data_IF_370861730998
#
_entry.id   IF_370861730998
#
_cell.length_a   1.000
_cell.length_b   1.000
_cell.length_c   1.000
_cell.angle_alpha   90.00
_cell.angle_beta   90.00
_cell.angle_gamma   90.00
#
_symmetry.space_group_name_H-M   'P 1'
#
loop_
_entity.id
_entity.type
_entity.pdbx_description
1 polymer ?
#
# COMPACT_ATOMS: atom_id res chain seq x y z
N UNK A 1 39.90 -29.05 18.13
CA UNK A 1 38.61 -28.64 18.74
C UNK A 1 38.63 -27.37 19.48
N UNK A 2 38.62 -26.41 18.48
CA UNK A 2 38.15 -24.87 18.73
C UNK A 2 37.12 -24.19 18.43
N UNK A 3 36.43 -24.28 19.58
CA UNK A 3 35.31 -23.44 20.01
C UNK A 3 34.00 -23.19 19.16
N UNK A 4 33.41 -24.28 19.51
CA UNK A 4 31.75 -24.44 18.96
C UNK A 4 31.12 -23.30 19.77
N UNK A 5 31.39 -22.64 20.94
CA UNK A 5 30.76 -21.77 21.49
C UNK A 5 30.04 -20.19 20.96
N UNK A 6 30.37 -20.16 19.61
CA UNK A 6 30.44 -19.07 18.78
C UNK A 6 28.69 -18.97 18.21
N UNK A 7 28.35 -20.22 18.73
CA UNK A 7 26.72 -20.47 18.32
C UNK A 7 25.76 -20.43 19.51
N UNK A 8 25.95 -19.83 20.79
CA UNK A 8 25.49 -19.80 22.03
C UNK A 8 24.75 -18.47 22.28
N UNK A 9 24.92 -17.54 21.17
CA UNK A 9 23.27 -16.54 21.18
C UNK A 9 22.21 -16.98 20.65
N UNK A 10 20.85 -16.83 21.42
CA UNK A 10 19.80 -17.15 20.36
C UNK A 10 19.54 -15.49 19.96
N UNK A 11 19.63 -15.32 18.78
CA UNK A 11 18.99 -14.25 18.19
C UNK A 11 17.50 -14.16 18.70
N UNK A 12 17.00 -12.63 18.89
CA UNK A 12 15.95 -11.54 19.44
C UNK A 12 14.89 -12.61 18.39
N UNK A 13 14.86 -12.89 17.50
CA UNK A 13 13.69 -13.88 16.56
C UNK A 13 14.06 -15.11 17.01
N UNK A 14 14.88 -16.03 17.58
CA UNK A 14 14.98 -17.51 17.76
C UNK A 14 14.35 -16.99 19.44
N UNK A 15 14.59 -16.15 20.51
CA UNK A 15 14.02 -16.16 21.96
C UNK A 15 12.66 -15.85 21.57
N UNK A 16 11.90 -14.73 20.81
CA UNK A 16 10.54 -14.63 20.55
C UNK A 16 10.04 -15.65 19.74
N UNK A 17 10.59 -16.73 19.07
CA UNK A 17 10.02 -17.96 18.83
C UNK A 17 10.33 -18.89 19.95
N UNK A 18 11.03 -18.76 20.24
CA UNK A 18 10.85 -19.87 21.59
C UNK A 18 9.67 -19.44 22.63
N UNK A 19 9.21 -18.17 23.08
CA UNK A 19 8.39 -17.75 23.86
C UNK A 19 7.15 -17.73 23.31
N UNK A 20 7.25 -17.68 22.28
CA UNK A 20 5.73 -17.74 21.66
C UNK A 20 5.32 -18.70 20.95
N UNK A 21 6.22 -19.49 20.67
CA UNK A 21 5.87 -21.40 20.20
C UNK A 21 5.25 -21.56 18.48
N UNK A 22 4.79 -21.94 17.74
CA UNK A 22 3.67 -21.76 16.64
C UNK A 22 2.85 -21.26 16.87
N UNK A 23 1.61 -21.28 18.34
CA UNK A 23 0.58 -21.08 17.88
C UNK A 23 0.16 -19.85 18.61
N UNK A 24 1.25 -18.63 18.78
CA UNK A 24 1.48 -17.05 18.35
C UNK A 24 1.50 -16.86 16.72
N UNK A 25 1.60 -17.55 15.93
CA UNK A 25 1.90 -17.63 14.58
C UNK A 25 0.64 -17.48 13.78
N UNK A 26 -0.04 -18.57 14.52
CA UNK A 26 -1.79 -19.11 14.25
C UNK A 26 -2.55 -18.11 14.84
N UNK A 27 -2.29 -16.84 15.69
CA UNK A 27 -3.05 -15.91 16.00
C UNK A 27 -2.70 -14.99 15.48
N UNK A 28 -1.55 -14.27 15.36
CA UNK A 28 -0.95 -13.02 14.81
C UNK A 28 -1.30 -13.16 13.40
N UNK A 29 -1.20 -13.92 12.27
CA UNK A 29 -1.50 -14.11 10.90
C UNK A 29 -2.97 -13.59 11.05
N UNK A 30 -3.85 -14.22 11.19
CA UNK A 30 -5.26 -14.05 11.26
C UNK A 30 -5.58 -12.48 11.82
N UNK A 31 -4.83 -12.32 12.62
CA UNK A 31 -5.36 -10.67 12.94
C UNK A 31 -4.59 -9.55 12.15
N UNK A 32 -3.10 -10.09 11.57
CA UNK A 32 -2.72 -9.06 10.55
C UNK A 32 -3.62 -9.32 8.77
N UNK A 33 -3.96 -10.33 8.60
CA UNK A 33 -5.47 -10.38 7.69
C UNK A 33 -6.68 -9.74 8.20
N UNK A 34 -7.30 -9.81 9.19
CA UNK A 34 -8.06 -9.23 9.66
C UNK A 34 -8.43 -8.43 9.52
N UNK A 35 -6.27 -6.96 10.19
CA UNK A 35 -7.13 -5.68 10.10
C UNK A 35 -6.51 -5.51 8.20
N UNK A 36 -6.06 -6.41 7.45
CA UNK A 36 -6.17 -5.63 6.07
C UNK A 36 -7.65 -6.13 5.26
N UNK A 37 -8.37 -7.31 5.60
CA UNK A 37 -9.84 -7.21 5.69
C UNK A 37 -10.72 -5.68 5.94
N UNK A 38 -10.62 -5.64 7.61
CA UNK A 38 -10.87 -4.53 7.71
C UNK A 38 -10.66 -3.18 7.24
N UNK A 39 -9.71 -2.67 7.36
CA UNK A 39 -9.27 -1.47 6.84
C UNK A 39 -9.43 -1.63 4.89
N UNK A 40 -9.87 -2.73 4.21
CA UNK A 40 -9.35 -2.38 3.29
C UNK A 40 -8.47 -2.16 2.54
N UNK A 41 -7.24 -2.19 3.58
CA UNK A 41 -5.93 -1.61 2.92
C UNK A 41 -5.35 -2.24 3.31
N UNK A 42 -3.69 -2.44 2.39
CA UNK A 42 -2.46 -3.79 2.87
C UNK A 42 -1.80 -2.28 3.45
N UNK A 43 -1.46 -1.83 4.42
CA UNK A 43 -0.27 -0.75 4.79
C UNK A 43 1.36 -1.29 5.01
N UNK A 44 1.85 -1.06 4.08
CA UNK A 44 3.32 -1.23 3.89
C UNK A 44 4.20 -1.60 5.07
N UNK A 45 3.73 -1.35 6.27
CA UNK A 45 4.55 -1.90 7.58
C UNK A 45 4.12 -3.64 7.59
N UNK A 46 2.68 -3.51 7.30
CA UNK A 46 1.63 -4.68 7.63
C UNK A 46 2.28 -5.87 6.54
N UNK A 47 2.35 -5.68 5.26
CA UNK A 47 3.36 -6.76 4.51
C UNK A 47 4.47 -7.18 4.94
N UNK A 48 5.48 -5.78 5.18
CA UNK A 48 6.86 -6.49 5.78
C UNK A 48 6.85 -7.25 6.67
N UNK A 49 5.71 -7.07 7.98
CA UNK A 49 5.64 -7.90 8.87
C UNK A 49 5.34 -9.44 8.15
N UNK A 50 4.16 -9.26 7.58
CA UNK A 50 3.34 -10.52 7.11
C UNK A 50 4.83 -11.61 6.42
N UNK A 51 5.56 -10.74 5.40
CA UNK A 51 6.52 -11.60 4.80
C UNK A 51 7.53 -12.02 5.73
N UNK A 52 8.22 -11.21 6.66
CA UNK A 52 9.07 -11.25 7.43
C UNK A 52 8.67 -12.70 7.99
N UNK A 53 7.35 -12.79 9.00
CA UNK A 53 6.64 -13.82 9.83
C UNK A 53 6.71 -14.78 8.48
N UNK A 54 6.42 -15.09 7.26
CA UNK A 54 6.35 -16.19 6.50
C UNK A 54 7.74 -16.79 6.47
N UNK A 55 8.55 -16.09 6.13
CA UNK A 55 10.10 -16.55 6.10
C UNK A 55 10.50 -16.97 7.34
N UNK A 56 10.22 -16.37 8.82
CA UNK A 56 10.78 -17.53 9.90
C UNK A 56 9.88 -18.64 10.03
N UNK A 57 9.01 -18.69 9.40
CA UNK A 57 8.27 -20.23 9.51
C UNK A 57 8.57 -21.07 7.99
N UNK A 58 9.32 -20.82 7.11
CA UNK A 58 9.61 -21.25 6.23
C UNK A 58 11.13 -21.49 6.53
N UNK A 59 11.61 -20.99 6.98
CA UNK A 59 13.15 -21.07 7.76
C UNK A 59 13.54 -22.63 8.57
N UNK A 60 12.13 -22.49 9.44
CA UNK A 60 12.27 -23.95 10.20
C UNK A 60 11.91 -25.50 9.06
N UNK A 61 11.32 -25.32 7.95
CA UNK A 61 10.89 -26.24 7.42
C UNK A 61 12.08 -26.43 5.97
N UNK A 62 12.99 -25.64 5.41
CA UNK A 62 13.82 -25.23 4.43
C UNK A 62 15.27 -24.93 4.99
N UNK A 63 15.60 -25.73 4.95
CA UNK A 63 16.99 -26.10 5.36
C UNK A 63 18.29 -24.94 4.75
N UNK A 64 17.83 -25.02 3.46
CA UNK A 64 18.33 -23.56 2.88
C UNK A 64 18.28 -22.18 3.00
N UNK A 65 16.83 -22.14 3.74
CA UNK A 65 16.30 -20.56 4.00
C UNK A 65 16.65 -20.59 5.74
N UNK A 66 17.00 -21.36 6.57
CA UNK A 66 17.99 -21.27 7.84
C UNK A 66 18.87 -20.55 7.54
N UNK A 67 20.12 -21.18 6.33
CA UNK A 67 21.65 -20.80 6.28
C UNK A 67 21.38 -19.27 5.57
N UNK A 68 20.49 -18.65 5.03
CA UNK A 68 20.30 -17.82 4.07
C UNK A 68 19.40 -16.63 4.73
N UNK A 69 18.27 -16.70 5.71
CA UNK A 69 17.19 -16.39 6.26
C UNK A 69 18.04 -14.55 6.44
N UNK A 70 18.67 -14.19 7.33
CA UNK A 70 19.33 -12.92 7.28
C UNK A 70 19.43 -11.86 5.80
N UNK A 71 20.08 -12.67 5.02
CA UNK A 71 20.26 -12.12 3.86
C UNK A 71 19.32 -12.06 3.04
N UNK A 72 18.65 -13.16 3.06
CA UNK A 72 17.25 -12.79 2.04
C UNK A 72 16.50 -11.61 3.03
N UNK A 73 16.30 -11.81 4.07
CA UNK A 73 15.44 -10.40 5.45
C UNK A 73 16.13 -9.36 4.94
N UNK A 74 17.37 -8.96 4.51
CA UNK A 74 17.35 -7.83 4.77
C UNK A 74 17.56 -7.49 3.14
N UNK A 75 17.79 -7.82 2.33
CA UNK A 75 17.66 -7.90 0.51
C UNK A 75 16.50 -7.64 0.46
N UNK A 76 15.29 -7.96 0.97
CA UNK A 76 13.49 -7.92 0.99
C UNK A 76 13.33 -6.44 1.38
N UNK A 77 13.62 -6.17 2.14
CA UNK A 77 13.37 -5.23 3.49
C UNK A 77 14.69 -4.03 2.44
N UNK A 78 15.30 -3.97 1.93
CA UNK A 78 16.12 -2.94 1.14
C UNK A 78 15.35 -2.63 -0.12
N UNK A 79 14.95 -3.95 -0.57
CA UNK A 79 13.70 -3.50 -2.09
C UNK A 79 13.13 -2.56 -1.91
N UNK A 80 11.89 -3.38 -0.66
CA UNK A 80 11.36 -2.43 -0.22
C UNK A 80 10.72 -1.14 0.44
N UNK A 81 12.20 -0.36 1.39
CA UNK A 81 11.84 0.09 1.40
C UNK A 81 12.69 1.67 -0.02
N UNK A 82 13.43 0.72 -0.79
CA UNK A 82 14.06 1.52 -1.89
C UNK A 82 12.62 2.00 -2.83
N UNK A 83 12.17 1.60 -3.10
CA UNK A 83 11.08 1.05 -4.13
C UNK A 83 9.61 2.30 -3.28
N UNK A 84 9.58 2.02 -2.02
CA UNK A 84 8.53 3.04 -1.25
C UNK A 84 9.08 4.23 -1.21
N UNK A 85 10.94 4.67 -1.25
CA UNK A 85 11.36 5.58 -1.27
C UNK A 85 11.44 6.56 -2.38
N UNK A 86 11.01 5.84 -3.80
CA UNK A 86 11.36 5.96 -4.94
C UNK A 86 9.63 6.80 -5.08
N UNK A 87 8.86 5.75 -4.67
CA UNK A 87 7.11 5.99 -5.05
C UNK A 87 7.26 7.52 -3.83
N UNK A 88 7.37 7.73 -3.24
CA UNK A 88 7.56 8.51 -2.42
C UNK A 88 7.82 10.32 -2.52
N UNK A 89 9.26 9.82 -3.38
CA UNK A 89 9.67 10.92 -3.83
C UNK A 89 9.07 11.85 -5.41
N UNK A 90 8.91 10.67 -5.75
CA UNK A 90 8.29 11.26 -7.39
C UNK A 90 6.69 11.47 -7.16
N UNK A 91 5.76 10.76 -6.74
CA UNK A 91 4.88 10.66 -6.59
C UNK A 91 3.67 10.73 -5.13
N UNK A 92 4.79 11.34 -3.76
CA UNK A 92 4.34 11.61 -2.77
C UNK A 92 3.46 10.36 -1.87
N UNK A 93 3.52 8.99 -2.92
CA UNK A 93 3.13 7.83 -1.86
C UNK A 93 3.88 6.67 -1.42
N UNK A 94 3.40 6.85 -0.15
CA UNK A 94 4.72 5.63 0.28
C UNK A 94 4.49 4.02 0.10
N UNK A 95 3.13 3.94 0.00
CA UNK A 95 2.86 2.62 -0.23
C UNK A 95 2.65 2.21 -1.95
N UNK A 96 4.29 1.83 -2.51
CA UNK A 96 4.53 1.71 -3.83
C UNK A 96 3.98 0.31 -4.65
N UNK A 97 3.29 -1.08 -3.65
CA UNK A 97 2.28 -1.77 -4.38
C UNK A 97 1.39 -1.61 -4.33
N UNK A 98 0.20 -0.71 -3.58
CA UNK A 98 -0.38 0.09 -4.11
C UNK A 98 -0.51 1.15 -5.48
N UNK A 99 0.65 1.86 -5.64
CA UNK A 99 0.55 2.73 -6.58
C UNK A 99 1.05 1.70 -8.07
N UNK A 100 2.13 0.68 -8.29
CA UNK A 100 2.39 -0.59 -8.75
C UNK A 100 0.66 -1.05 -9.65
N UNK A 101 -0.01 -1.42 -8.59
CA UNK A 101 -1.16 -2.47 -8.78
C UNK A 101 -2.21 -1.23 -9.15
N UNK A 102 -2.66 -0.25 -8.93
CA UNK A 102 -2.94 0.82 -9.76
C UNK A 102 -2.35 1.51 -11.01
N UNK A 103 -1.50 1.34 -11.47
CA UNK A 103 -0.79 1.57 -12.43
C UNK A 103 -1.33 -0.17 -13.26
N UNK A 104 -0.70 -0.86 -13.20
CA UNK A 104 -1.57 -2.33 -13.90
C UNK A 104 -3.16 -1.96 -13.97
N UNK A 105 -3.65 -1.74 -13.14
CA UNK A 105 -4.61 -1.72 -13.80
C UNK A 105 -5.23 -0.93 -14.37
N UNK A 106 -5.04 0.53 -14.11
CA UNK A 106 -5.83 1.50 -15.31
C UNK A 106 -4.74 2.36 -15.87
N UNK A 107 -3.88 1.73 -16.39
CA UNK A 107 -3.20 2.10 -17.27
C UNK A 107 -2.34 1.17 -18.07
N UNK A 108 -2.10 -0.06 -17.82
CA UNK A 108 -1.22 -1.28 -18.93
C UNK A 108 -2.32 -1.96 -19.22
N UNK A 109 -3.30 -2.59 -18.14
CA UNK A 109 -4.37 -3.72 -18.40
C UNK A 109 -6.17 -2.96 -19.28
N UNK A 110 -5.63 -1.46 -18.55
CA UNK A 110 -7.27 -0.94 -18.68
C UNK A 110 -8.50 -1.31 -18.40
N UNK A 111 -8.47 -2.07 -17.51
CA UNK A 111 -9.46 -2.77 -16.70
C UNK A 111 -10.28 -2.08 -15.93
N UNK A 112 -9.45 -1.23 -15.27
CA UNK A 112 -10.12 -0.32 -14.35
C UNK A 112 -9.96 1.24 -14.25
N UNK A 113 -11.33 2.16 -14.73
CA UNK A 113 -11.45 3.41 -14.82
C UNK A 113 -10.17 4.42 -14.07
N UNK A 114 -10.60 3.69 -12.33
CA UNK A 114 -9.20 4.29 -11.45
C UNK A 114 -9.44 3.09 -10.43
N UNK A 115 -8.51 3.51 -9.64
CA UNK A 115 -7.60 2.95 -8.72
C UNK A 115 -7.49 3.22 -7.08
N UNK A 116 -7.17 2.72 -6.09
CA UNK A 116 -7.21 3.34 -4.97
C UNK A 116 -5.41 3.26 -4.83
N UNK A 117 -4.91 4.19 -4.03
CA UNK A 117 -3.86 4.08 -4.09
C UNK A 117 -2.88 4.28 -2.69
N UNK A 118 -4.15 4.99 -1.87
CA UNK A 118 -4.04 5.44 -0.86
C UNK A 118 -5.25 6.00 0.19
N UNK A 119 -4.87 5.44 1.55
CA UNK A 119 -5.88 5.61 1.90
C UNK A 119 -6.13 5.85 3.78
N UNK A 120 -6.39 7.54 4.21
CA UNK A 120 -6.19 7.23 5.65
C UNK A 120 -7.28 8.04 6.13
N UNK A 121 -8.49 7.78 7.38
CA UNK A 121 -9.04 9.12 8.09
C UNK A 121 -10.01 9.98 6.87
N UNK A 122 -10.74 9.20 6.48
CA UNK A 122 -11.33 10.31 5.44
C UNK A 122 -10.83 10.08 4.40
N UNK A 123 -9.62 10.46 3.81
CA UNK A 123 -8.84 10.88 3.16
C UNK A 123 -8.67 9.65 1.89
N UNK A 124 -9.00 9.69 0.75
CA UNK A 124 -8.56 8.50 -0.07
C UNK A 124 -7.62 9.09 -1.71
N UNK A 125 -6.48 8.80 -1.67
CA UNK A 125 -6.19 8.82 -3.00
C UNK A 125 -6.30 8.07 -4.32
N UNK A 126 -6.96 8.13 -5.39
CA UNK A 126 -7.05 7.32 -6.34
C UNK A 126 -5.95 7.48 -7.36
N UNK A 127 -5.44 6.90 -8.40
CA UNK A 127 -5.09 6.87 -9.84
C UNK A 127 -6.06 6.71 -10.74
N UNK A 128 -6.49 7.15 -12.29
CA UNK A 128 -6.78 7.21 -13.11
C UNK A 128 -5.77 7.18 -14.51
N UNK A 129 -5.97 6.69 -15.49
CA UNK A 129 -5.34 7.19 -16.68
C UNK A 129 -5.49 8.52 -16.60
N UNK A 130 -4.69 9.15 -17.32
CA UNK A 130 -4.20 10.48 -17.78
C UNK A 130 -5.41 11.02 -19.10
N UNK A 131 -6.43 11.80 -18.87
CA UNK A 131 -6.98 12.95 -19.66
C UNK A 131 -6.76 14.03 -20.34
N UNK A 132 -6.90 14.32 -21.51
CA UNK A 132 -6.66 15.83 -21.99
C UNK A 132 -7.56 17.31 -21.35
N UNK A 133 -9.01 16.17 -21.02
CA UNK A 133 -9.41 17.11 -20.63
C UNK A 133 -10.66 16.76 -19.20
N UNK A 134 -10.25 18.03 -18.31
CA UNK A 134 -11.08 17.54 -16.88
C UNK A 134 -12.18 17.15 -17.01
N UNK A 135 -13.01 17.26 -17.81
CA UNK A 135 -14.16 16.54 -17.74
C UNK A 135 -14.41 15.17 -18.17
N UNK A 136 -13.70 15.07 -18.66
CA UNK A 136 -13.34 13.38 -18.57
C UNK A 136 -13.06 12.66 -17.32
N UNK A 137 -12.18 13.28 -16.70
CA UNK A 137 -11.48 13.06 -15.33
C UNK A 137 -12.60 13.02 -14.34
N UNK A 138 -13.72 13.99 -14.43
CA UNK A 138 -15.02 14.62 -13.58
C UNK A 138 -16.24 12.97 -14.01
N UNK A 139 -16.33 12.86 -15.37
CA UNK A 139 -16.74 11.64 -15.39
C UNK A 139 -16.48 10.62 -14.98
N UNK A 140 -14.99 10.09 -14.75
CA UNK A 140 -14.33 8.96 -14.17
C UNK A 140 -15.37 9.25 -12.45
N UNK A 141 -14.58 10.10 -11.81
CA UNK A 141 -15.11 10.22 -10.49
C UNK A 141 -16.75 10.41 -10.25
N UNK A 142 -17.39 10.71 -11.34
CA UNK A 142 -18.74 10.62 -10.95
C UNK A 142 -19.64 9.06 -10.81
N UNK A 143 -18.54 8.19 -11.28
CA UNK A 143 -18.80 6.72 -10.78
C UNK A 143 -18.34 6.32 -9.45
N UNK A 144 -17.66 7.16 -8.59
CA UNK A 144 -17.42 6.68 -7.04
C UNK A 144 -18.19 8.18 -5.98
N UNK A 145 -18.87 8.83 -6.73
CA UNK A 145 -19.63 9.88 -5.97
C UNK A 145 -20.22 10.47 -5.76
N UNK A 146 -20.75 9.89 -7.31
CA UNK A 146 -22.25 10.11 -7.25
C UNK A 146 -22.32 11.32 -8.49
N UNK A 147 -23.34 11.40 -9.06
CA UNK A 147 -23.38 12.75 -9.81
C UNK A 147 -23.56 14.18 -10.01
N UNK A 148 -22.74 14.87 -10.43
CA UNK A 148 -21.79 16.11 -10.16
C UNK A 148 -22.59 17.24 -10.86
N UNK A 149 -22.92 18.43 -10.04
CA UNK A 149 -23.60 19.34 -10.55
C UNK A 149 -23.53 19.91 -10.57
N UNK A 150 -21.90 20.86 -9.94
CA UNK A 150 -21.71 21.76 -10.22
C UNK A 150 -19.26 21.85 -9.57
N UNK A 151 -18.74 22.39 -10.26
CA UNK A 151 -17.42 22.61 -9.30
C UNK A 151 -17.36 23.99 -9.48
N UNK A 152 -16.46 24.40 -8.13
CA UNK A 152 -15.73 25.26 -7.69
C UNK A 152 -14.04 25.12 -7.93
N UNK A 153 -13.27 26.15 -8.63
CA UNK A 153 -11.73 25.66 -8.57
C UNK A 153 -11.28 26.65 -7.79
N UNK A 154 -10.46 25.91 -6.81
CA UNK A 154 -9.87 26.65 -5.89
C UNK A 154 -7.98 26.50 -5.62
N UNK A 155 -7.56 26.81 -4.95
CA UNK A 155 -6.16 27.18 -5.27
C UNK A 155 -5.42 25.98 -5.46
N UNK A 156 -4.12 25.38 -6.29
CA UNK A 156 -3.20 24.49 -6.83
C UNK A 156 -4.24 22.97 -7.04
N UNK A 157 -5.14 23.07 -7.87
CA UNK A 157 -5.28 22.14 -8.69
C UNK A 157 -6.55 21.21 -7.61
N UNK A 158 -7.07 22.19 -6.74
CA UNK A 158 -8.41 21.66 -5.63
C UNK A 158 -9.36 22.19 -6.14
N UNK A 159 -10.42 20.99 -6.61
CA UNK A 159 -11.85 21.40 -6.61
C UNK A 159 -12.92 20.99 -5.40
N UNK A 160 -13.59 22.60 -5.35
CA UNK A 160 -14.68 21.89 -4.50
C UNK A 160 -16.05 21.40 -5.50
N UNK A 161 -16.53 20.13 -5.11
CA UNK A 161 -17.58 19.73 -6.29
C UNK A 161 -18.66 19.46 -5.39
N UNK A 162 -19.95 20.06 -5.89
CA UNK A 162 -21.14 20.28 -5.48
C UNK A 162 -22.03 18.89 -6.06
N UNK A 163 -22.67 18.01 -5.49
CA UNK A 163 -22.89 16.97 -5.73
C UNK A 163 -24.47 17.24 -5.97
N UNK A 164 -25.46 16.26 -6.75
CA UNK A 164 -26.90 16.55 -7.10
C UNK A 164 -27.83 16.05 -5.82
N UNK A 165 -27.22 15.80 -4.57
CA UNK A 165 -27.98 15.47 -3.44
C UNK A 165 -27.34 16.46 -2.41
N UNK A 166 -26.75 17.53 -3.30
CA UNK A 166 -26.39 18.88 -2.18
C UNK A 166 -25.36 18.53 -1.25
N UNK A 167 -24.85 17.68 -1.42
CA UNK A 167 -23.08 17.31 -0.97
C UNK A 167 -21.98 17.83 -1.15
N UNK A 168 -21.25 17.82 -0.64
CA UNK A 168 -19.83 18.56 -0.79
C UNK A 168 -18.83 17.92 -1.00
N UNK A 169 -17.74 18.14 -1.71
CA UNK A 169 -16.54 16.58 -1.78
C UNK A 169 -15.13 17.80 -2.36
N UNK A 170 -14.60 17.55 -1.59
CA UNK A 170 -13.25 18.26 -2.27
C UNK A 170 -12.34 17.54 -2.63
N UNK A 171 -12.00 17.95 -3.91
CA UNK A 171 -10.90 16.83 -4.82
C UNK A 171 -9.38 17.88 -5.52
N UNK A 172 -8.69 16.91 -5.19
CA UNK A 172 -7.63 17.46 -5.33
C UNK A 172 -6.59 16.91 -6.36
N UNK A 173 -6.33 17.04 -7.72
CA UNK A 173 -5.57 16.70 -8.60
C UNK A 173 -4.06 16.73 -8.23
N UNK A 174 -3.27 15.71 -9.18
CA UNK A 174 -1.70 15.37 -9.56
C UNK A 174 -1.44 14.97 -10.55
N UNK A 175 -1.47 16.09 -11.38
CA UNK A 175 -1.38 15.14 -12.86
C UNK A 175 0.15 14.72 -13.77
N UNK A 176 0.27 13.90 -13.95
CA UNK A 176 1.45 13.25 -14.40
C UNK A 176 1.17 12.91 -16.11
N UNK A 177 2.52 12.91 -16.67
CA UNK A 177 2.35 12.06 -18.36
C UNK A 177 1.36 11.20 -18.89
N UNK A 178 1.85 10.10 -17.04
CA UNK A 178 1.12 8.43 -17.76
C UNK A 178 -0.29 8.62 -17.13
N UNK A 179 -0.38 9.30 -15.73
CA UNK A 179 -1.79 9.03 -15.16
C UNK A 179 -1.77 10.26 -14.24
N UNK A 180 -3.14 10.37 -13.70
CA UNK A 180 -3.33 11.11 -12.87
C UNK A 180 -3.66 10.83 -11.73
N UNK A 181 -3.52 11.39 -10.23
CA UNK A 181 -3.80 11.19 -9.02
C UNK A 181 -4.48 12.15 -8.73
N UNK A 182 -6.33 11.94 -8.07
CA UNK A 182 -6.89 12.31 -7.13
C UNK A 182 -7.10 12.01 -6.33
N UNK A 183 -7.47 13.14 -5.22
CA UNK A 183 -8.11 12.52 -3.96
C UNK A 183 -9.33 13.00 -3.49
N UNK A 184 -9.89 12.16 -2.63
CA UNK A 184 -10.97 12.92 -2.06
C UNK A 184 -11.17 12.88 -0.17
N UNK A 185 -11.39 14.02 -0.32
CA UNK A 185 -11.62 14.21 1.54
C UNK A 185 -13.00 14.73 1.48
N UNK A 186 -13.46 13.81 2.17
CA UNK A 186 -14.95 13.16 2.82
C UNK A 186 -15.03 13.52 4.35
N UNK A 187 -14.60 14.34 4.78
CA UNK A 187 -14.61 14.57 6.12
C UNK A 187 -15.67 16.10 6.33
#
# INVERSE_FOLDING_TARGET
>A
MRSLKKYIYPTLSDRVYEILGENYFLILYPVLLFFIIAEKYLNIISFDGLVYFTLLLLRRKLVYLDFHFKKISIIFWTITLLLSGLSFSFFKQANYLYMTKAYVECNVLDIKEYSLVYRYKGYATFMMKSHESIKDDFTVIENLVGKIDSYEIGEENKYRVILKNNQEVDIKFNNYNQFTLFSLDVD
#
